data_IF_185254144293
#
_entry.id   IF_185254144293
#
_cell.length_a   1.000
_cell.length_b   1.000
_cell.length_c   1.000
_cell.angle_alpha   90.00
_cell.angle_beta   90.00
_cell.angle_gamma   90.00
#
_symmetry.space_group_name_H-M   'P 1'
#
loop_
_entity.id
_entity.type
_entity.pdbx_description
1 polymer ?
#
# COMPACT_ATOMS: atom_id res chain seq x y z
N UNK A 1 13.64 -5.98 6.40
CA UNK A 1 12.51 -6.41 5.85
C UNK A 1 12.86 -6.77 4.59
N UNK A 2 11.73 -7.93 4.24
CA UNK A 2 12.17 -9.22 3.03
C UNK A 2 10.91 -8.87 1.86
N UNK A 3 11.83 -8.55 0.58
CA UNK A 3 11.35 -8.47 -0.56
C UNK A 3 9.84 -9.52 -0.76
N UNK A 4 8.72 -9.08 -1.20
CA UNK A 4 7.63 -10.04 -1.41
C UNK A 4 7.10 -9.99 -3.16
N UNK A 5 7.95 -9.43 -4.06
CA UNK A 5 7.43 -9.15 -5.29
C UNK A 5 7.20 -7.90 -5.79
N UNK A 6 6.93 -7.71 -7.49
CA UNK A 6 6.45 -6.47 -7.52
C UNK A 6 5.12 -6.32 -7.09
N UNK A 7 4.13 -4.56 -7.15
CA UNK A 7 3.48 -4.35 -7.11
C UNK A 7 2.72 -4.20 -8.81
N UNK A 8 1.47 -3.89 -8.75
CA UNK A 8 0.37 -3.77 -10.20
C UNK A 8 1.57 -2.49 -11.12
N UNK A 9 2.34 -1.60 -10.77
CA UNK A 9 3.25 -0.61 -11.35
C UNK A 9 4.20 -1.46 -11.58
N UNK A 10 4.89 -2.70 -11.06
CA UNK A 10 6.30 -3.13 -11.55
C UNK A 10 7.47 -2.29 -10.39
N UNK A 11 6.60 -2.50 -9.38
CA UNK A 11 7.90 -1.45 -8.15
C UNK A 11 7.93 -2.53 -7.23
N UNK A 12 9.46 -2.51 -6.85
CA UNK A 12 9.71 -3.48 -5.47
C UNK A 12 8.96 -3.46 -4.69
N UNK A 13 8.47 -3.96 -3.93
CA UNK A 13 7.72 -4.01 -2.31
C UNK A 13 8.46 -4.88 -1.30
N UNK A 14 8.93 -4.34 -0.26
CA UNK A 14 9.09 -5.28 0.66
C UNK A 14 8.09 -5.09 1.95
N UNK A 15 8.20 -5.85 3.32
CA UNK A 15 7.79 -6.36 4.72
C UNK A 15 8.38 -6.54 5.71
N UNK A 16 8.04 -6.55 6.80
CA UNK A 16 8.68 -7.43 7.69
C UNK A 16 8.66 -8.46 7.28
N UNK A 17 9.45 -9.82 7.91
CA UNK A 17 9.35 -11.29 7.49
C UNK A 17 7.79 -11.65 8.27
N UNK A 18 7.34 -11.37 9.40
CA UNK A 18 6.32 -12.04 10.07
C UNK A 18 5.16 -11.47 9.14
N UNK A 19 4.86 -10.23 8.95
CA UNK A 19 3.57 -9.64 7.38
C UNK A 19 3.68 -10.64 6.26
N UNK A 20 4.84 -10.98 6.13
CA UNK A 20 5.28 -11.45 4.59
C UNK A 20 4.54 -13.11 4.59
N UNK A 21 4.98 -13.75 5.94
CA UNK A 21 4.32 -15.15 5.39
C UNK A 21 3.18 -14.63 6.35
N UNK A 22 2.45 -14.00 7.07
CA UNK A 22 0.92 -14.13 6.89
C UNK A 22 0.25 -13.92 5.64
N UNK A 23 1.10 -12.79 5.18
CA UNK A 23 0.62 -12.50 3.77
C UNK A 23 0.07 -13.23 2.75
N UNK A 24 1.50 -14.08 2.79
CA UNK A 24 1.30 -15.71 1.58
C UNK A 24 0.45 -16.50 1.72
N UNK A 25 0.11 -16.52 3.65
CA UNK A 25 -0.62 -17.64 3.79
C UNK A 25 -2.29 -17.22 3.61
N UNK A 26 -2.47 -16.05 3.83
CA UNK A 26 -3.76 -15.10 3.24
C UNK A 26 -4.29 -15.17 1.70
N UNK A 27 -3.25 -14.52 0.97
CA UNK A 27 -3.21 -14.53 -0.32
C UNK A 27 -3.27 -16.50 -1.17
N UNK A 28 -2.41 -17.35 -0.61
CA UNK A 28 -3.29 -18.95 -0.95
C UNK A 28 -4.40 -19.36 -0.54
N UNK A 29 -5.07 -18.64 0.56
CA UNK A 29 -6.23 -19.41 0.99
C UNK A 29 -7.45 -18.51 0.15
N UNK A 30 -7.12 -17.53 -0.23
CA UNK A 30 -7.44 -16.40 -1.35
C UNK A 30 -7.84 -17.18 -3.02
N UNK A 31 -7.14 -17.32 -3.03
CA UNK A 31 -6.83 -18.05 -4.60
C UNK A 31 -7.29 -19.68 -4.83
N UNK A 32 -7.61 -20.18 -3.57
CA UNK A 32 -8.67 -21.52 -3.47
C UNK A 32 -9.67 -21.49 -3.44
N UNK A 33 -10.49 -19.91 -2.58
CA UNK A 33 -11.61 -19.20 -2.97
C UNK A 33 -12.04 -18.74 -4.21
N UNK A 34 -11.27 -18.81 -5.23
CA UNK A 34 -11.28 -18.12 -6.60
C UNK A 34 -11.48 -16.21 -6.86
N UNK A 35 -10.82 -16.10 -5.66
CA UNK A 35 -10.32 -14.11 -5.32
C UNK A 35 -9.06 -13.93 -5.58
N UNK A 36 -8.97 -13.63 -7.34
CA UNK A 36 -7.54 -13.02 -7.27
C UNK A 36 -7.82 -11.78 -6.62
N UNK A 37 -5.96 -11.43 -5.94
CA UNK A 37 -5.45 -10.26 -5.40
C UNK A 37 -4.14 -9.77 -5.70
N UNK A 38 -4.25 -8.27 -5.99
CA UNK A 38 -3.22 -7.89 -6.45
C UNK A 38 -2.67 -6.86 -6.06
N UNK A 39 -1.11 -6.73 -5.69
CA UNK A 39 -0.55 -6.23 -4.88
C UNK A 39 -0.27 -5.19 -5.26
N UNK A 40 -1.01 -3.47 -4.43
CA UNK A 40 -0.79 -2.03 -5.28
C UNK A 40 0.37 -1.70 -4.21
N UNK A 41 0.21 -1.83 -2.90
CA UNK A 41 1.88 -1.55 -2.32
C UNK A 41 1.83 -2.09 -0.54
N UNK A 42 3.75 -2.55 -0.37
CA UNK A 42 3.76 -2.65 1.05
C UNK A 42 4.13 -1.75 1.77
N UNK A 43 5.54 -1.81 1.87
CA UNK A 43 6.42 -0.93 2.91
C UNK A 43 6.07 0.21 2.04
N UNK A 44 6.22 2.14 3.07
CA UNK A 44 6.79 2.92 2.41
C UNK A 44 7.17 3.57 3.27
N UNK A 45 8.55 4.63 2.94
CA UNK A 45 9.59 5.13 4.09
C UNK A 45 8.70 6.78 4.87
N UNK A 46 9.39 6.85 5.44
CA UNK A 46 8.27 8.24 6.07
C UNK A 46 8.91 9.31 5.06
N UNK A 47 10.38 9.31 3.78
CA UNK A 47 10.37 10.22 2.67
C UNK A 47 9.39 10.27 1.82
N UNK A 48 9.07 9.14 1.57
CA UNK A 48 7.83 8.48 0.62
C UNK A 48 6.73 9.04 1.07
N UNK A 49 6.10 9.22 2.20
CA UNK A 49 4.95 9.21 2.83
C UNK A 49 5.10 11.06 2.73
N UNK A 50 6.15 11.67 3.04
CA UNK A 50 6.49 13.01 2.79
C UNK A 50 5.69 13.53 1.56
N UNK A 51 6.47 12.79 0.65
CA UNK A 51 5.97 12.94 -0.87
C UNK A 51 5.13 13.18 -1.40
N UNK A 52 4.30 11.81 -0.78
CA UNK A 52 2.98 12.02 -1.17
C UNK A 52 1.99 12.58 -0.75
N UNK A 53 2.16 12.74 0.73
CA UNK A 53 1.35 13.97 1.11
C UNK A 53 1.98 15.26 0.58
N UNK A 54 2.83 15.81 0.31
CA UNK A 54 3.21 17.19 -0.52
C UNK A 54 2.72 17.34 -1.95
N UNK A 55 2.78 16.20 -2.88
CA UNK A 55 1.80 15.89 -4.10
C UNK A 55 0.61 16.19 -3.74
N UNK A 56 -0.04 15.71 -2.88
CA UNK A 56 -1.70 15.70 -2.58
C UNK A 56 -1.70 17.44 -2.36
N UNK A 57 -0.95 18.31 -1.83
CA UNK A 57 -0.86 19.60 -1.50
C UNK A 57 -1.27 20.31 -2.77
N UNK A 58 0.31 20.27 -3.25
CA UNK A 58 0.37 20.62 -4.54
C UNK A 58 -0.87 20.47 -5.81
N UNK A 59 -1.06 19.28 -5.74
CA UNK A 59 -2.92 19.26 -6.50
C UNK A 59 -4.01 20.02 -6.36
N UNK A 60 -3.98 20.95 -5.23
CA UNK A 60 -4.73 21.75 -4.42
C UNK A 60 -5.41 21.13 -3.76
N UNK A 61 -5.42 19.84 -2.65
CA UNK A 61 -6.01 19.86 -1.63
C UNK A 61 -5.97 20.23 -0.43
N UNK A 62 -6.46 20.71 0.44
CA UNK A 62 -6.18 20.79 1.93
C UNK A 62 -5.34 19.60 2.92
N UNK A 63 -4.66 20.43 3.70
CA UNK A 63 -4.09 19.19 4.41
C UNK A 63 -4.87 18.67 5.44
N UNK A 64 -5.97 19.18 5.67
CA UNK A 64 -7.41 18.93 6.79
C UNK A 64 -8.44 17.42 5.67
N UNK A 65 -8.23 17.69 4.26
CA UNK A 65 -8.84 17.45 3.27
C UNK A 65 -7.84 15.65 3.35
N UNK A 66 -6.62 15.79 2.64
CA UNK A 66 -5.93 14.70 2.66
C UNK A 66 -5.46 13.82 4.11
N UNK A 67 -5.45 14.44 5.61
CA UNK A 67 -5.63 14.10 6.67
C UNK A 67 -6.18 12.74 6.60
N UNK A 68 -7.79 13.12 5.76
CA UNK A 68 -8.72 11.99 6.60
C UNK A 68 -9.02 10.88 5.65
N UNK A 69 -7.90 10.38 4.83
CA UNK A 69 -7.52 9.22 3.81
C UNK A 69 -5.95 8.78 3.89
N UNK A 70 -4.90 9.80 4.05
CA UNK A 70 -3.55 9.11 3.83
C UNK A 70 -3.01 10.00 4.97
N UNK A 71 -2.73 9.05 5.58
CA UNK A 71 -1.40 9.23 7.55
C UNK A 71 -0.54 10.37 7.01
N UNK A 72 0.00 11.31 8.05
CA UNK A 72 0.57 12.01 7.82
C UNK A 72 2.23 11.13 8.09
N UNK A 73 3.13 11.60 8.04
CA UNK A 73 4.46 11.16 8.09
C UNK A 73 4.74 11.02 9.50
N UNK A 74 5.06 9.42 9.72
CA UNK A 74 5.28 8.90 10.63
C UNK A 74 4.38 8.13 11.50
N UNK A 75 3.30 8.22 10.88
CA UNK A 75 1.82 7.37 11.60
C UNK A 75 1.37 6.85 10.67
N UNK A 76 1.62 6.26 9.35
CA UNK A 76 1.35 5.51 8.38
C UNK A 76 1.61 3.62 8.80
N UNK A 77 0.80 2.68 8.72
CA UNK A 77 1.29 1.42 9.25
C UNK A 77 2.13 0.93 7.97
N UNK A 78 2.44 1.42 7.10
CA UNK A 78 3.49 0.90 5.69
C UNK A 78 4.55 1.40 6.35
N UNK A 79 5.28 2.23 7.08
CA UNK A 79 6.16 2.55 7.80
C UNK A 79 6.65 1.55 8.67
N UNK A 80 5.47 0.65 9.18
CA UNK A 80 6.02 -0.41 10.41
C UNK A 80 6.41 -1.67 9.39
N UNK A 81 6.25 -1.74 7.71
CA UNK A 81 6.09 -2.56 6.87
C UNK A 81 5.39 -4.11 7.36
N UNK A 82 4.38 -3.84 8.44
CA UNK A 82 2.67 -4.49 8.39
C UNK A 82 1.66 -4.45 8.35
N UNK A 83 1.78 -3.53 6.82
CA UNK A 83 0.67 -2.96 6.39
C UNK A 83 0.46 -3.45 4.55
N UNK A 84 -0.48 -3.95 3.82
CA UNK A 84 -0.09 -4.17 2.59
C UNK A 84 -1.63 -3.54 1.94
N UNK A 85 -1.44 -2.55 1.13
CA UNK A 85 -2.71 -2.50 -0.14
C UNK A 85 -2.71 -3.30 -0.95
N UNK A 86 -4.38 -3.88 -1.35
CA UNK A 86 -4.52 -4.61 -2.47
C UNK A 86 -5.68 -4.46 -3.39
N UNK A 87 -5.86 -4.96 -4.34
CA UNK A 87 -6.73 -4.58 -5.73
C UNK A 87 -7.01 -6.32 -5.97
N UNK A 88 -8.66 -6.02 -6.61
CA UNK A 88 -9.06 -7.53 -7.10
C UNK A 88 -8.91 -6.86 -8.68
N UNK A 89 -8.83 -7.92 -9.31
CA UNK A 89 -8.55 -7.71 -11.24
C UNK A 89 -9.61 -6.78 -11.34
N UNK A 90 -9.65 -6.34 -12.66
CA UNK A 90 -10.94 -5.22 -13.06
C UNK A 90 -12.02 -4.45 -11.83
N UNK A 91 -11.59 -4.43 -11.04
CA UNK A 91 -12.36 -3.39 -9.86
C UNK A 91 -10.85 -2.22 -9.99
N UNK A 92 -11.06 -1.11 -10.79
CA UNK A 92 -9.38 0.04 -10.89
C UNK A 92 -9.49 0.11 -9.26
N UNK A 93 -7.93 -0.20 -9.15
CA UNK A 93 -7.62 0.29 -7.92
C UNK A 93 -8.32 1.57 -7.21
N UNK A 94 -8.99 1.00 -5.95
CA UNK A 94 -10.06 2.36 -5.14
C UNK A 94 -8.82 3.78 -6.20
N UNK A 95 -9.99 4.25 -6.75
CA UNK A 95 -9.15 5.28 -7.28
C UNK A 95 -7.94 6.16 -6.43
N UNK A 96 -6.90 6.19 -6.54
CA UNK A 96 -5.80 6.87 -6.39
C UNK A 96 -6.34 8.21 -6.30
N UNK A 97 -7.24 8.58 -6.33
CA UNK A 97 -8.02 10.05 -6.42
C UNK A 97 -7.00 11.27 -6.69
N UNK A 98 -6.37 11.58 -7.51
CA UNK A 98 -5.81 12.94 -8.17
C UNK A 98 -4.28 12.20 -8.09
#
# INVERSE_FOLDING_TARGET
MVDIGVDVFDRPQRLRIDAADAGRSWSKRRHLGGVTVQLVSGYRSLEYQGRFNSGNVESGKSIDEILTRIAAPGYSEHQGGCAVDVASPGVGSVNRDV
#
